data_IF_872077225690
#
_entry.id   IF_872077225690
#
_cell.length_a   1.000
_cell.length_b   1.000
_cell.length_c   1.000
_cell.angle_alpha   90.00
_cell.angle_beta   90.00
_cell.angle_gamma   90.00
#
_symmetry.space_group_name_H-M   'P 1'
#
loop_
_entity.id
_entity.type
_entity.pdbx_description
1 polymer ?
#
# COMPACT_ATOMS: atom_id res chain seq x y z
N UNK A 1 11.56 -14.21 -8.48
CA UNK A 1 10.59 -14.33 -8.97
C UNK A 1 11.25 -15.48 -9.59
N UNK A 2 10.17 -16.86 -9.99
CA UNK A 2 10.96 -17.58 -11.09
C UNK A 2 11.22 -17.28 -11.95
N UNK A 3 12.72 -17.79 -12.71
CA UNK A 3 13.01 -17.30 -14.02
C UNK A 3 12.38 -18.12 -15.21
N UNK A 4 11.04 -18.55 -15.17
CA UNK A 4 10.01 -19.28 -16.28
C UNK A 4 8.94 -18.27 -17.22
N UNK A 5 8.96 -18.45 -18.02
CA UNK A 5 8.10 -17.99 -19.19
C UNK A 5 7.00 -18.21 -18.68
N UNK A 6 6.43 -19.63 -18.31
CA UNK A 6 4.78 -20.48 -18.16
C UNK A 6 4.35 -19.36 -17.04
N UNK A 7 2.86 -19.10 -17.36
CA UNK A 7 2.28 -18.38 -16.65
C UNK A 7 1.74 -18.82 -15.28
N UNK A 8 1.32 -20.12 -15.04
CA UNK A 8 1.06 -21.04 -14.20
C UNK A 8 2.17 -21.01 -13.51
N UNK A 9 3.14 -21.54 -13.54
CA UNK A 9 4.29 -21.23 -12.69
C UNK A 9 4.76 -20.00 -11.75
N UNK A 10 4.94 -18.96 -12.68
CA UNK A 10 4.55 -17.36 -11.97
C UNK A 10 3.62 -17.57 -10.91
N UNK A 11 2.40 -18.26 -11.19
CA UNK A 11 1.19 -17.58 -10.18
C UNK A 11 1.34 -18.67 -9.25
N UNK A 12 1.89 -19.56 -9.45
CA UNK A 12 2.31 -20.90 -8.68
C UNK A 12 3.03 -20.35 -6.94
N UNK A 13 4.33 -19.76 -8.12
CA UNK A 13 5.73 -19.24 -7.11
C UNK A 13 4.94 -17.71 -6.33
N UNK A 14 4.41 -17.11 -6.93
CA UNK A 14 3.75 -15.80 -6.32
C UNK A 14 2.76 -16.42 -5.06
N UNK A 15 1.66 -17.53 -4.94
CA UNK A 15 0.65 -18.07 -4.14
C UNK A 15 1.64 -18.03 -3.03
N UNK A 16 2.47 -19.35 -3.42
CA UNK A 16 3.32 -20.13 -2.68
C UNK A 16 4.30 -19.40 -1.78
N UNK A 17 4.83 -17.94 -2.14
CA UNK A 17 6.01 -17.83 -1.15
C UNK A 17 6.17 -17.66 0.40
N UNK A 18 7.26 -17.73 0.41
CA UNK A 18 7.54 -17.75 1.73
C UNK A 18 7.37 -16.13 2.50
N UNK A 19 6.81 -16.06 3.59
CA UNK A 19 6.22 -14.80 4.71
C UNK A 19 7.17 -13.95 3.97
N UNK A 20 8.62 -13.47 4.70
CA UNK A 20 9.60 -12.81 4.03
C UNK A 20 9.81 -12.33 2.72
N UNK A 21 9.51 -13.35 1.68
CA UNK A 21 9.41 -12.68 0.35
C UNK A 21 7.84 -11.79 0.19
N UNK A 22 6.44 -12.56 0.91
CA UNK A 22 5.25 -11.62 0.61
C UNK A 22 5.36 -10.40 1.59
N UNK A 23 5.92 -10.55 2.53
CA UNK A 23 6.19 -9.02 2.75
C UNK A 23 6.89 -7.83 2.35
N UNK A 24 8.00 -8.32 1.32
CA UNK A 24 8.52 -7.28 1.06
C UNK A 24 7.86 -6.82 -0.68
N UNK A 25 7.12 -8.15 -0.86
CA UNK A 25 5.70 -7.80 -2.07
C UNK A 25 4.95 -6.39 -1.81
N UNK A 26 4.36 -6.11 -0.01
CA UNK A 26 3.84 -5.29 0.06
C UNK A 26 4.17 -3.47 -0.35
N UNK A 27 4.64 -3.64 -1.50
CA UNK A 27 5.13 -2.32 -1.72
C UNK A 27 3.98 -1.15 -2.56
N UNK A 28 4.12 0.00 -2.25
CA UNK A 28 3.61 0.90 -2.88
C UNK A 28 4.80 2.23 -3.23
N UNK A 29 4.24 3.32 -4.37
CA UNK A 29 5.16 4.30 -4.49
C UNK A 29 5.10 5.17 -3.98
N UNK A 30 6.72 5.53 -3.63
CA UNK A 30 6.93 6.86 -2.74
C UNK A 30 6.35 7.95 -3.42
N UNK A 31 5.28 8.98 -3.25
CA UNK A 31 5.04 10.46 -3.92
C UNK A 31 4.75 11.06 -2.38
N UNK A 32 6.12 11.55 -1.39
CA UNK A 32 5.68 12.17 -0.42
C UNK A 32 5.17 13.85 -0.80
N UNK A 33 4.29 14.14 0.05
CA UNK A 33 3.40 15.48 -0.02
C UNK A 33 4.51 16.92 -0.01
N UNK A 34 5.70 16.72 1.66
CA UNK A 34 7.25 17.50 1.22
C UNK A 34 8.05 16.75 0.33
N UNK A 35 8.48 16.81 -0.83
CA UNK A 35 9.57 16.25 -1.52
C UNK A 35 10.95 16.41 -0.49
N UNK A 36 11.51 15.33 -0.19
CA UNK A 36 12.62 15.06 0.63
C UNK A 36 13.72 14.60 -0.07
N UNK A 37 14.97 15.15 -0.40
CA UNK A 37 15.97 14.51 -1.44
C UNK A 37 17.02 13.52 -0.61
N UNK A 38 16.61 13.14 1.01
CA UNK A 38 17.03 11.93 1.05
C UNK A 38 16.33 10.47 0.52
N UNK A 39 15.04 10.77 -0.20
CA UNK A 39 14.70 9.48 -1.19
C UNK A 39 14.29 9.89 -2.44
N UNK A 40 14.87 11.09 -3.15
CA UNK A 40 14.89 11.24 -4.12
C UNK A 40 14.96 9.83 -5.16
N UNK A 41 16.04 9.27 -4.93
CA UNK A 41 16.61 7.92 -5.57
C UNK A 41 15.34 6.63 -5.00
N UNK A 42 14.37 6.77 -4.17
CA UNK A 42 13.52 5.79 -3.91
C UNK A 42 11.96 5.65 -4.77
N UNK A 43 11.80 5.04 -5.87
CA UNK A 43 10.59 4.99 -6.30
C UNK A 43 9.64 4.41 -5.94
N UNK A 44 9.89 2.92 -5.32
CA UNK A 44 8.68 2.29 -4.46
C UNK A 44 9.31 1.51 -2.62
N UNK A 45 8.79 1.69 -1.38
CA UNK A 45 8.92 1.48 -0.52
C UNK A 45 7.94 0.48 0.35
N UNK A 46 8.35 -0.82 0.77
CA UNK A 46 7.39 -1.52 1.47
C UNK A 46 6.53 -0.83 2.88
N UNK A 47 5.45 -1.02 2.57
CA UNK A 47 4.46 -0.13 3.50
C UNK A 47 4.03 -0.76 4.81
N UNK A 48 4.70 0.43 5.46
CA UNK A 48 4.15 -0.34 6.95
C UNK A 48 3.19 0.24 8.44
N UNK A 49 2.72 -0.18 8.72
CA UNK A 49 2.07 0.53 9.78
C UNK A 49 1.97 1.72 10.37
N UNK A 50 1.30 2.41 10.65
CA UNK A 50 1.47 3.90 10.97
C UNK A 50 2.01 4.65 9.49
N UNK A 51 2.54 4.51 8.59
CA UNK A 51 2.63 4.67 7.26
C UNK A 51 1.49 5.77 6.61
N UNK A 52 1.47 7.38 6.16
CA UNK A 52 0.00 7.59 5.59
C UNK A 52 -0.05 7.30 4.01
N UNK A 53 -0.90 6.69 3.47
CA UNK A 53 -0.95 6.27 2.28
C UNK A 53 -2.41 7.23 1.82
N UNK A 54 -2.17 7.11 0.41
CA UNK A 54 -3.28 7.83 -0.61
C UNK A 54 -4.15 6.92 -1.27
N UNK A 55 -4.79 6.76 -1.55
CA UNK A 55 -5.94 5.57 -2.51
C UNK A 55 -5.95 6.26 -3.91
N UNK A 56 -5.37 5.55 -5.22
CA UNK A 56 -5.06 6.22 -6.00
C UNK A 56 -6.11 5.33 -6.88
N UNK A 57 -6.79 4.19 -6.93
CA UNK A 57 -6.94 3.26 -7.58
C UNK A 57 -8.97 2.85 -6.69
N UNK A 58 -9.74 2.57 -7.54
CA UNK A 58 -10.87 2.11 -6.68
C UNK A 58 -11.92 2.82 -6.57
N UNK A 59 -12.83 2.77 -5.21
CA UNK A 59 -14.01 3.36 -4.92
C UNK A 59 -13.62 4.54 -4.13
N UNK A 60 -12.43 4.40 -3.48
CA UNK A 60 -11.91 5.16 -2.08
C UNK A 60 -11.26 6.35 -3.09
N UNK A 61 -10.56 6.55 -4.44
CA UNK A 61 -9.88 7.19 -4.84
C UNK A 61 -10.63 8.12 -5.57
N UNK A 62 -11.59 8.42 -6.24
CA UNK A 62 -11.82 9.58 -7.00
C UNK A 62 -13.70 9.75 -6.98
N UNK A 63 -14.57 9.52 -5.76
CA UNK A 63 -15.80 9.20 -5.21
C UNK A 63 -16.22 7.97 -6.44
N UNK A 64 -15.72 7.05 -5.79
CA UNK A 64 -16.35 5.92 -6.28
C UNK A 64 -17.69 5.66 -6.57
N UNK A 65 -17.87 5.11 -8.23
CA UNK A 65 -18.98 5.67 -8.71
C UNK A 65 -19.81 4.26 -8.07
N UNK A 66 -19.59 3.40 -7.65
CA UNK A 66 -20.61 2.44 -7.10
C UNK A 66 -21.15 2.88 -5.47
N UNK A 67 -20.42 3.50 -5.33
CA UNK A 67 -21.03 4.46 -3.98
C UNK A 67 -21.94 5.51 -3.85
N UNK A 68 -22.00 5.97 -5.08
CA UNK A 68 -22.74 7.33 -5.49
C UNK A 68 -21.86 8.85 -5.32
N UNK A 69 -20.83 8.56 -5.15
CA UNK A 69 -19.97 9.29 -4.87
C UNK A 69 -19.99 10.92 -6.37
N UNK A 70 -19.24 12.03 -5.58
CA UNK A 70 -19.06 12.99 -6.43
C UNK A 70 -17.91 12.41 -7.27
N UNK A 71 -17.98 12.28 -8.93
CA UNK A 71 -16.85 12.58 -9.52
C UNK A 71 -15.60 13.30 -9.30
N UNK A 72 -14.59 12.99 -9.27
CA UNK A 72 -13.44 13.87 -8.71
C UNK A 72 -13.56 14.00 -7.76
N UNK A 73 -14.15 13.59 -6.51
CA UNK A 73 -13.60 14.06 -5.10
C UNK A 73 -12.13 13.72 -4.74
N UNK A 74 -11.65 13.98 -3.64
CA UNK A 74 -10.44 13.92 -3.03
C UNK A 74 -10.20 12.22 -2.81
N UNK A 75 -9.03 12.11 -3.30
CA UNK A 75 -8.76 10.81 -2.51
C UNK A 75 -8.23 10.24 -1.40
N UNK A 76 -9.06 9.55 -0.65
CA UNK A 76 -9.00 8.80 0.53
C UNK A 76 -7.35 8.69 0.93
N UNK A 77 -7.06 9.35 2.08
CA UNK A 77 -5.31 9.42 2.54
C UNK A 77 -5.77 9.37 3.99
N UNK A 78 -5.51 8.50 4.57
CA UNK A 78 -4.85 7.84 5.59
C UNK A 78 -4.14 7.21 6.69
N UNK A 79 -3.72 6.97 7.41
CA UNK A 79 -2.61 5.81 8.39
C UNK A 79 -2.83 4.52 7.43
N UNK A 80 -2.21 3.50 7.71
CA UNK A 80 -1.97 2.29 7.44
C UNK A 80 -2.43 1.75 9.13
N UNK A 81 -3.23 1.15 9.25
CA UNK A 81 -3.96 0.65 10.81
C UNK A 81 -2.94 -1.21 10.62
N UNK A 82 -3.23 -1.64 9.54
CA UNK A 82 -3.16 -3.16 9.99
C UNK A 82 -2.46 -4.12 8.24
N UNK A 83 -2.08 -4.43 8.09
CA UNK A 83 -1.41 -5.40 6.95
C UNK A 83 -1.26 -6.50 6.59
N UNK A 84 -2.11 -7.37 6.12
CA UNK A 84 -2.06 -8.56 5.22
C UNK A 84 -0.90 -9.05 4.69
N UNK A 85 0.21 -9.34 4.60
CA UNK A 85 1.25 -9.80 3.82
C UNK A 85 0.55 -11.10 2.87
N UNK A 86 -0.21 -12.18 3.72
CA UNK A 86 -0.56 -13.21 2.60
C UNK A 86 -1.36 -12.74 1.43
N UNK A 87 -1.77 -11.78 1.71
CA UNK A 87 -3.04 -11.60 -0.06
C UNK A 87 -2.42 -9.99 -0.45
N UNK A 88 -1.46 -9.66 0.46
CA UNK A 88 -0.75 -8.06 -0.50
C UNK A 88 -1.75 -6.86 0.06
N UNK A 89 -2.62 -6.88 0.80
CA UNK A 89 -3.39 -6.00 1.12
C UNK A 89 -2.86 -5.30 2.52
N UNK A 90 -3.34 -4.08 2.64
CA UNK A 90 -3.45 -3.15 3.52
C UNK A 90 -4.96 -2.68 4.14
N UNK A 91 -4.91 -2.60 5.39
CA UNK A 91 -6.49 -1.62 6.20
C UNK A 91 -5.96 -0.29 6.07
N UNK A 92 -6.26 0.44 5.72
CA UNK A 92 -6.36 2.00 5.80
C UNK A 92 -7.35 2.32 6.73
N UNK A 93 -6.72 3.54 7.86
CA UNK A 93 -8.05 4.38 8.42
C UNK A 93 -9.25 5.30 7.43
N UNK A 94 -10.66 5.30 7.52
CA UNK A 94 -10.96 6.06 6.79
C UNK A 94 -11.78 5.00 6.00
N UNK A 95 -11.13 3.72 5.38
CA UNK A 95 -11.46 2.80 4.00
C UNK A 95 -12.25 2.02 4.98
N UNK A 96 -13.70 2.03 5.08
CA UNK A 96 -14.28 1.25 6.19
C UNK A 96 -15.72 1.23 5.20
N UNK A 97 -16.68 -0.10 6.12
CA UNK A 97 -17.81 -0.18 4.89
C UNK A 97 -18.48 -0.59 6.48
N UNK A 98 -19.84 -0.01 6.70
CA UNK A 98 -21.28 -0.62 7.12
C UNK A 98 -21.83 -1.81 6.58
N UNK A 99 -21.90 -2.35 7.37
CA UNK A 99 -22.61 -3.95 7.33
C UNK A 99 -24.23 -4.14 7.92
N UNK A 100 -25.09 -5.08 7.34
CA UNK A 100 -26.38 -4.74 7.64
C UNK A 100 -26.50 -4.65 8.93
N UNK A 101 -25.59 -5.03 10.08
CA UNK A 101 -25.94 -5.15 11.72
C UNK A 101 -25.21 -3.59 12.11
N UNK A 102 -25.13 -2.43 10.75
CA UNK A 102 -24.81 -1.13 11.22
C UNK A 102 -23.10 -1.23 11.93
N UNK A 103 -22.25 -2.49 11.71
CA UNK A 103 -20.91 -2.67 12.68
C UNK A 103 -20.00 -2.09 11.23
N UNK A 104 -19.10 -1.22 11.27
CA UNK A 104 -18.11 -0.86 10.56
C UNK A 104 -17.11 -1.77 10.58
N UNK A 105 -16.53 -2.41 8.88
CA UNK A 105 -15.28 -2.98 9.06
C UNK A 105 -14.47 -2.23 7.79
N UNK A 106 -12.99 -2.68 8.52
CA UNK A 106 -12.33 -2.05 7.31
C UNK A 106 -12.06 -3.04 6.37
N UNK A 107 -12.24 -1.87 4.51
CA UNK A 107 -12.30 -2.65 3.46
C UNK A 107 -10.52 -2.51 3.35
N UNK A 108 -10.02 -3.98 3.15
CA UNK A 108 -8.88 -3.98 2.82
C UNK A 108 -8.49 -3.79 1.21
N UNK A 109 -7.36 -3.23 1.03
CA UNK A 109 -6.72 -2.07 -0.57
C UNK A 109 -5.99 -2.70 -0.86
N UNK A 110 -5.77 -3.19 -1.75
CA UNK A 110 -4.03 -3.61 -2.47
C UNK A 110 -2.97 -2.35 -2.38
N UNK A 111 -1.67 -3.41 -2.06
CA UNK A 111 -0.96 -2.16 -1.98
C UNK A 111 -0.30 -1.64 -3.01
N UNK A 112 -0.51 -2.29 -4.04
CA UNK A 112 -0.58 -1.68 -5.81
C UNK A 112 -1.67 -0.18 -6.31
N UNK A 113 -2.20 -0.48 -5.29
CA UNK A 113 -3.55 0.81 -5.64
C UNK A 113 -3.32 2.19 -4.27
N UNK A 114 -2.19 1.60 -4.27
CA UNK A 114 -2.31 3.33 -3.34
C UNK A 114 -0.96 3.82 -3.06
N UNK A 115 -0.92 5.25 -2.76
CA UNK A 115 0.71 5.57 -3.05
C UNK A 115 1.34 6.59 -1.04
N UNK A 116 2.20 5.98 -1.14
CA UNK A 116 2.51 6.32 0.54
C UNK A 116 3.60 7.87 0.10
N UNK A 117 2.37 8.94 1.20
CA UNK A 117 2.26 10.06 1.03
C UNK A 117 3.21 10.90 2.63
N UNK A 118 3.34 9.57 3.88
CA UNK A 118 4.03 10.19 4.76
C UNK A 118 4.70 8.72 5.01
N UNK A 119 5.75 8.59 5.23
CA UNK A 119 6.48 7.40 6.16
C UNK A 119 6.67 7.97 7.52
N UNK A 120 6.57 6.92 8.15
CA UNK A 120 6.55 6.74 9.79
C UNK A 120 8.60 6.71 10.08
N UNK A 121 8.66 7.20 10.59
CA UNK A 121 10.45 7.11 10.76
C UNK A 121 11.02 6.76 12.10
N UNK A 122 9.93 6.35 12.72
CA UNK A 122 10.38 5.26 13.78
C UNK A 122 11.20 4.54 14.41
N UNK A 123 11.33 3.77 12.73
CA UNK A 123 12.33 2.60 12.58
C UNK A 123 13.60 3.56 12.00
N UNK A 124 14.75 3.42 12.99
CA UNK A 124 15.96 3.67 12.38
C UNK A 124 16.71 3.18 11.18
N UNK A 125 16.71 1.70 11.24
CA UNK A 125 17.01 0.68 10.09
C UNK A 125 16.30 0.57 8.73
N UNK A 126 15.09 0.91 9.05
CA UNK A 126 14.01 1.40 8.15
C UNK A 126 14.67 2.71 7.10
N UNK A 127 14.66 3.57 8.21
CA UNK A 127 15.22 5.37 7.33
C UNK A 127 16.77 5.02 6.93
N UNK A 128 17.75 4.07 7.48
CA UNK A 128 18.85 3.95 6.76
C UNK A 128 19.09 3.32 5.32
N UNK A 129 17.88 2.14 5.31
CA UNK A 129 18.01 1.43 4.05
C UNK A 129 17.53 2.00 3.31
N UNK A 130 16.57 3.12 3.06
CA UNK A 130 15.96 4.25 2.79
C UNK A 130 16.84 5.42 2.04
N UNK A 131 17.86 5.81 2.96
CA UNK A 131 18.72 6.81 2.25
C UNK A 131 19.50 6.44 2.32
N UNK A 132 20.34 5.08 2.49
CA UNK A 132 21.85 4.60 2.19
C UNK A 132 21.69 4.92 0.34
N UNK A 133 23.06 5.39 0.19
CA UNK A 133 23.40 5.67 -1.17
C UNK A 133 23.14 4.41 -2.60
N UNK A 134 22.50 4.59 -2.79
CA UNK A 134 22.16 3.80 -4.41
C UNK A 134 22.85 4.06 -5.39
N UNK A 135 24.20 4.59 -5.36
CA UNK A 135 24.75 4.54 -6.38
C UNK A 135 25.30 3.61 -7.04
#
# INVERSE_FOLDING_TARGET
MVKSSKPGKQRKAQYNASMHTKRKRVSARLQLDKPDERFAGVRSVTVRAGDTVRVIRGDFSHGGKRHGGKRKAEPLTGPVIGIDANNGRILIEGAKQSKSDNREEAVPVHASNVVVTKLDETDKLRMQKLTEDRS
#
